data_IF_456885269621
#
_entry.id   IF_456885269621
#
_cell.length_a   1.000
_cell.length_b   1.000
_cell.length_c   1.000
_cell.angle_alpha   90.00
_cell.angle_beta   90.00
_cell.angle_gamma   90.00
#
_symmetry.space_group_name_H-M   'P 1'
#
loop_
_entity.id
_entity.type
_entity.pdbx_description
1 polymer ?
#
# COMPACT_ATOMS: atom_id res chain seq x y z
N UNK A 1 8.53 -0.91 -1.59
CA UNK A 1 9.73 -0.13 -2.25
C UNK A 1 10.43 -1.18 -3.46
N UNK A 2 10.24 -1.03 -4.50
CA UNK A 2 10.92 -2.04 -5.66
C UNK A 2 12.40 -2.20 -5.39
N UNK A 3 12.64 -3.35 -5.48
CA UNK A 3 14.19 -3.76 -5.07
C UNK A 3 15.04 -3.16 -6.08
N UNK A 4 14.24 -2.42 -7.60
CA UNK A 4 15.62 -1.70 -8.36
C UNK A 4 15.34 -0.42 -7.94
N UNK A 5 14.88 0.11 -7.55
CA UNK A 5 14.39 1.49 -7.01
C UNK A 5 15.52 2.12 -5.40
N UNK A 6 16.02 0.98 -5.22
CA UNK A 6 16.18 1.03 -4.15
C UNK A 6 17.91 0.97 -3.92
N UNK A 7 18.46 1.97 -3.35
CA UNK A 7 19.72 2.72 -3.22
C UNK A 7 20.42 1.77 -2.25
N UNK A 8 21.02 2.51 -0.98
CA UNK A 8 21.65 2.19 0.27
C UNK A 8 20.81 1.69 1.22
N UNK A 9 19.48 1.62 1.09
CA UNK A 9 18.56 0.57 2.32
C UNK A 9 19.01 -0.62 2.81
N UNK A 10 19.37 -1.24 3.77
CA UNK A 10 19.44 -2.79 3.66
C UNK A 10 18.24 -3.84 3.53
N UNK A 11 18.03 -4.55 2.99
CA UNK A 11 17.05 -5.52 2.08
C UNK A 11 17.05 -7.06 2.71
N UNK A 12 16.25 -7.57 3.46
CA UNK A 12 15.86 -8.96 3.82
C UNK A 12 15.74 -9.50 2.81
N UNK A 13 17.39 -10.84 2.88
CA UNK A 13 17.33 -11.58 1.76
C UNK A 13 16.58 -12.73 1.74
N UNK A 14 15.62 -12.82 2.75
CA UNK A 14 14.54 -13.97 2.98
C UNK A 14 13.43 -13.39 2.60
N UNK A 15 13.34 -12.12 2.64
CA UNK A 15 12.14 -11.99 2.25
C UNK A 15 11.58 -11.21 0.73
N UNK A 16 11.31 -11.88 -0.15
CA UNK A 16 10.64 -11.49 -1.94
C UNK A 16 10.17 -10.25 -1.65
N UNK A 17 9.37 -9.75 -1.14
CA UNK A 17 8.87 -8.25 -1.73
C UNK A 17 7.57 -7.68 -2.46
N UNK A 18 7.39 -9.07 -2.84
CA UNK A 18 5.98 -9.42 -3.95
C UNK A 18 5.46 -10.41 -3.53
N UNK A 19 3.87 -10.81 -3.86
CA UNK A 19 3.28 -11.75 -4.01
C UNK A 19 1.94 -11.67 -4.30
N UNK A 20 1.19 -12.50 -4.32
CA UNK A 20 0.35 -12.89 -5.52
C UNK A 20 -0.93 -13.72 -4.27
N UNK A 21 -2.48 -12.58 -4.54
CA UNK A 21 -3.45 -13.63 -3.73
C UNK A 21 -4.52 -13.27 -4.90
N UNK A 22 -5.57 -14.00 -4.55
CA UNK A 22 -6.78 -13.98 -5.32
C UNK A 22 -8.13 -13.63 -4.76
N UNK A 23 -9.09 -13.24 -5.14
CA UNK A 23 -10.28 -12.62 -4.39
C UNK A 23 -11.05 -13.68 -4.28
N UNK A 24 -11.79 -13.79 -3.52
CA UNK A 24 -12.98 -14.70 -3.40
C UNK A 24 -14.16 -13.79 -3.95
N UNK A 25 -15.40 -14.56 -4.01
CA UNK A 25 -16.62 -14.42 -4.68
C UNK A 25 -16.95 -13.71 -4.26
N UNK A 26 -16.91 -12.91 -3.24
CA UNK A 26 -17.63 -11.38 -2.35
C UNK A 26 -16.45 -10.27 -2.74
N UNK A 27 -15.08 -10.35 -3.41
CA UNK A 27 -14.03 -9.86 -3.72
C UNK A 27 -13.73 -9.23 -2.78
N UNK A 28 -13.20 -10.34 -1.63
CA UNK A 28 -12.34 -10.21 -0.21
C UNK A 28 -11.18 -11.04 -1.07
N UNK A 29 -9.77 -10.36 -0.13
CA UNK A 29 -8.90 -10.70 -0.33
C UNK A 29 -7.87 -10.74 1.25
N UNK A 30 -6.97 -11.51 1.20
CA UNK A 30 -6.46 -11.58 2.34
C UNK A 30 -5.20 -12.11 2.43
N UNK A 31 -3.72 -11.41 2.47
CA UNK A 31 -2.67 -11.45 3.06
C UNK A 31 -1.48 -11.13 4.02
N UNK A 32 -0.46 -12.15 4.36
CA UNK A 32 0.30 -11.62 5.41
C UNK A 32 1.49 -11.32 5.30
N UNK A 33 2.31 -9.96 5.49
CA UNK A 33 3.34 -9.55 4.87
C UNK A 33 4.11 -9.13 6.52
N UNK A 34 5.48 -8.57 6.12
CA UNK A 34 6.05 -7.76 6.93
C UNK A 34 5.80 -6.49 6.48
N UNK A 35 5.16 -5.82 7.77
CA UNK A 35 4.99 -4.34 7.59
C UNK A 35 6.31 -3.78 7.05
N UNK A 36 6.21 -2.86 5.60
CA UNK A 36 7.45 -2.42 5.45
C UNK A 36 7.96 -0.65 5.98
N UNK A 37 9.11 -1.27 6.06
CA UNK A 37 9.75 0.14 6.51
C UNK A 37 9.79 1.92 5.52
N UNK A 38 9.96 3.14 6.19
CA UNK A 38 10.03 3.94 5.75
C UNK A 38 11.18 4.04 4.92
N UNK A 39 12.10 4.74 3.36
CA UNK A 39 13.00 4.56 2.89
C UNK A 39 13.23 5.57 2.35
N UNK A 40 14.38 6.12 1.92
CA UNK A 40 14.72 7.27 1.60
C UNK A 40 14.79 7.05 0.31
N UNK A 41 14.50 7.94 -1.08
CA UNK A 41 14.53 8.17 -2.24
C UNK A 41 14.83 9.41 -2.91
N UNK A 42 15.11 9.69 -4.43
CA UNK A 42 15.86 10.35 -4.92
C UNK A 42 15.41 11.84 -5.58
N UNK A 43 13.64 12.32 -4.75
CA UNK A 43 13.24 13.19 -5.49
C UNK A 43 13.83 14.43 -4.76
N UNK A 44 14.30 14.33 -4.01
CA UNK A 44 15.39 15.67 -2.99
C UNK A 44 16.52 15.17 -1.92
N UNK A 45 17.28 16.15 -1.37
CA UNK A 45 18.05 16.20 -0.16
C UNK A 45 16.93 15.65 0.71
N UNK A 46 17.75 14.44 1.26
CA UNK A 46 16.94 13.88 2.74
C UNK A 46 15.72 13.43 2.69
N UNK A 47 14.83 12.64 1.15
CA UNK A 47 13.42 12.92 1.07
C UNK A 47 13.45 11.32 1.23
N UNK A 48 12.59 11.34 2.12
CA UNK A 48 11.78 9.65 2.76
C UNK A 48 10.20 9.34 2.03
N UNK A 49 10.21 8.47 2.12
CA UNK A 49 8.62 8.05 1.73
C UNK A 49 8.38 7.10 2.55
N UNK A 50 6.88 7.49 3.32
CA UNK A 50 6.08 6.93 4.44
C UNK A 50 5.89 5.08 3.73
N UNK A 51 5.81 4.03 4.80
CA UNK A 51 5.32 2.81 5.02
C UNK A 51 4.13 2.68 4.04
N UNK A 52 4.63 1.89 2.88
CA UNK A 52 3.10 1.84 2.10
C UNK A 52 3.38 0.28 1.23
N UNK A 53 2.49 -0.06 0.96
CA UNK A 53 2.05 -1.54 -0.22
C UNK A 53 1.84 -0.79 -1.56
N UNK A 54 2.48 -1.20 -2.51
CA UNK A 54 2.04 -1.34 -4.03
C UNK A 54 0.85 -2.65 -4.14
N UNK A 55 -0.33 -2.10 -4.60
CA UNK A 55 -1.17 -2.84 -5.33
C UNK A 55 -1.21 -2.83 -6.94
N UNK A 56 -1.41 -3.96 -7.36
CA UNK A 56 -1.19 -4.12 -8.53
C UNK A 56 -3.15 -5.34 -8.99
N UNK A 57 -3.90 -5.04 -8.93
CA UNK A 57 -5.04 -5.51 -9.71
C UNK A 57 -5.47 -5.65 -10.82
N UNK A 58 -5.41 -7.41 -11.02
CA UNK A 58 -6.08 -7.12 -12.69
C UNK A 58 -7.44 -7.96 -12.21
N UNK A 59 -8.11 -7.79 -13.36
CA UNK A 59 -9.58 -7.88 -14.15
C UNK A 59 -10.05 -9.47 -14.68
N UNK A 60 -10.93 -9.68 -14.73
CA UNK A 60 -10.84 -10.64 -15.64
C UNK A 60 -10.92 -10.34 -17.43
N UNK A 61 -11.05 -9.02 -17.00
CA UNK A 61 -10.61 -8.24 -19.52
C UNK A 61 -9.40 -8.12 -19.14
N UNK A 62 -8.96 -7.64 -20.15
CA UNK A 62 -7.86 -7.68 -20.85
C UNK A 62 -7.21 -6.11 -20.31
N UNK A 63 -8.33 -5.05 -20.49
CA UNK A 63 -7.94 -4.07 -20.41
C UNK A 63 -8.56 -3.20 -18.31
N UNK A 64 -8.39 -4.25 -18.25
CA UNK A 64 -8.67 -3.91 -16.28
C UNK A 64 -7.40 -4.19 -15.17
N UNK A 65 -6.48 -3.04 -15.35
CA UNK A 65 -5.74 -2.46 -14.03
C UNK A 65 -5.38 -1.65 -13.52
N UNK A 66 -5.82 -2.09 -12.09
CA UNK A 66 -6.03 -0.96 -11.15
C UNK A 66 -4.08 -1.06 -10.26
N UNK A 67 -3.45 0.11 -10.61
CA UNK A 67 -2.13 0.11 -10.00
C UNK A 67 -2.59 0.83 -8.18
N UNK A 68 -2.27 0.71 -7.40
CA UNK A 68 -2.29 2.59 -6.65
C UNK A 68 -1.49 1.85 -4.98
N UNK A 69 -1.25 2.67 -4.56
CA UNK A 69 -0.73 2.37 -3.00
C UNK A 69 -1.17 2.46 -1.74
N UNK A 70 -1.07 1.31 -0.63
CA UNK A 70 -1.72 1.56 0.58
C UNK A 70 -0.83 1.99 1.64
N UNK A 71 -1.29 3.07 2.65
CA UNK A 71 -0.47 3.51 3.59
C UNK A 71 -1.00 3.38 4.49
N UNK A 72 -0.36 3.19 5.66
CA UNK A 72 -0.30 2.82 6.94
C UNK A 72 -0.97 4.28 7.60
N UNK A 73 -1.92 3.87 8.96
CA UNK A 73 -2.28 4.87 9.47
C UNK A 73 -1.83 5.85 10.44
N UNK A 74 -1.50 6.77 10.66
CA UNK A 74 -0.49 7.54 11.95
C UNK A 74 1.06 7.99 11.49
N UNK A 75 1.30 7.70 9.90
CA UNK A 75 2.90 7.89 9.16
C UNK A 75 2.88 9.23 9.70
N UNK A 76 3.75 9.73 9.85
CA UNK A 76 4.41 11.48 10.21
C UNK A 76 4.95 11.47 8.70
N UNK A 77 5.30 10.61 7.93
CA UNK A 77 5.81 11.04 6.77
C UNK A 77 5.16 11.27 5.65
N UNK A 78 3.28 10.57 5.65
CA UNK A 78 2.45 11.29 4.93
C UNK A 78 2.27 12.40 4.19
N UNK A 79 2.43 13.31 5.21
CA UNK A 79 2.00 15.01 5.14
C UNK A 79 3.52 15.42 3.72
N UNK A 80 4.45 14.43 3.56
CA UNK A 80 5.65 15.04 2.55
C UNK A 80 5.76 14.31 1.34
N UNK A 81 5.03 13.04 1.92
CA UNK A 81 4.76 11.98 0.02
C UNK A 81 4.48 12.40 -0.68
N UNK A 82 4.69 13.25 -1.59
CA UNK A 82 4.14 13.71 -3.09
C UNK A 82 3.34 12.77 -3.59
N UNK A 83 3.48 11.66 -3.77
CA UNK A 83 2.55 10.30 -4.19
C UNK A 83 1.14 10.72 -3.61
N UNK A 84 1.40 10.35 -1.94
CA UNK A 84 -0.08 10.73 -1.47
C UNK A 84 -0.94 12.59 -1.52
N UNK A 85 -0.20 12.85 -1.37
CA UNK A 85 -0.16 14.53 -1.37
C UNK A 85 -0.69 14.88 -2.93
N UNK A 86 -0.48 14.33 -4.09
CA UNK A 86 -1.03 14.47 -5.57
C UNK A 86 -1.99 13.98 -5.69
N UNK A 87 -2.71 12.76 -4.70
CA UNK A 87 -4.37 12.49 -4.55
C UNK A 87 -4.66 13.95 -3.98
N UNK A 88 -6.61 14.29 -4.97
CA UNK A 88 -7.39 15.24 -4.35
C UNK A 88 -7.94 14.90 -2.92
N UNK A 89 -7.85 15.72 -1.84
CA UNK A 89 -7.86 15.82 -0.19
C UNK A 89 -9.06 14.53 0.00
N UNK A 90 -10.35 14.62 -0.89
CA UNK A 90 -11.25 14.19 -0.33
C UNK A 90 -11.37 12.22 -0.58
N UNK A 91 -9.83 12.20 -1.20
CA UNK A 91 -9.65 10.56 -1.89
C UNK A 91 -8.51 10.40 -0.72
N UNK A 92 -7.48 11.08 -0.17
CA UNK A 92 -6.92 10.70 0.24
C UNK A 92 -6.70 9.75 1.78
N UNK A 93 -7.77 9.89 2.04
CA UNK A 93 -8.08 8.95 3.00
C UNK A 93 -8.44 7.44 2.36
N UNK A 94 -8.93 6.84 1.65
CA UNK A 94 -9.08 5.85 0.64
C UNK A 94 -8.27 5.15 0.53
N UNK A 95 -6.62 5.88 0.56
CA UNK A 95 -5.55 4.89 0.04
C UNK A 95 -4.37 5.28 1.53
N UNK A 96 -5.04 5.50 3.27
CA UNK A 96 -4.78 4.84 4.02
C UNK A 96 -5.62 3.50 4.83
N UNK A 97 -4.69 1.93 4.88
CA UNK A 97 -5.84 1.66 5.77
C UNK A 97 -6.19 1.78 7.13
N UNK A 98 -6.79 0.73 7.36
CA UNK A 98 -7.52 1.37 8.98
C UNK A 98 -6.95 -0.38 10.24
N UNK A 99 -6.54 -0.11 11.07
CA UNK A 99 -6.23 -0.62 12.25
C UNK A 99 -7.57 -1.39 12.48
N UNK A 100 -7.63 -2.52 12.68
CA UNK A 100 -8.39 -3.01 13.23
C UNK A 100 -8.47 -4.21 13.80
N UNK A 101 -8.71 -4.51 15.36
CA UNK A 101 -8.50 -5.62 15.86
C UNK A 101 -9.75 -6.87 15.60
N UNK A 102 -10.72 -6.47 14.73
CA UNK A 102 -11.25 -7.76 14.76
C UNK A 102 -10.26 -8.60 13.61
N UNK A 103 -9.38 -8.19 12.82
CA UNK A 103 -8.44 -8.63 12.10
C UNK A 103 -6.95 -8.88 12.62
N UNK A 104 -6.98 -8.75 13.70
CA UNK A 104 -5.80 -8.92 14.51
C UNK A 104 -5.49 -10.07 15.07
N UNK A 105 -4.44 -10.64 14.59
CA UNK A 105 -4.17 -12.03 15.68
C UNK A 105 -3.10 -11.66 16.72
N UNK A 106 -3.63 -12.26 18.15
CA UNK A 106 -3.09 -11.48 19.19
C UNK A 106 -1.56 -12.73 19.17
N UNK A 107 -1.02 -11.91 19.55
CA UNK A 107 0.58 -12.32 19.52
C UNK A 107 1.46 -12.35 18.46
N UNK A 108 0.62 -12.45 17.45
CA UNK A 108 1.36 -12.71 16.06
C UNK A 108 1.64 -11.78 14.91
N UNK A 109 0.52 -11.17 14.40
CA UNK A 109 0.14 -10.56 13.35
C UNK A 109 -1.09 -9.24 13.74
N UNK A 110 -0.44 -8.07 13.20
CA UNK A 110 -1.91 -6.52 13.21
C UNK A 110 -2.64 -6.84 12.49
N UNK A 111 -4.00 -6.28 12.40
CA UNK A 111 -4.53 -6.40 11.32
C UNK A 111 -4.76 -5.50 10.84
N UNK A 112 -4.82 -5.06 9.69
CA UNK A 112 -5.08 -3.61 8.36
C UNK A 112 -6.32 -4.19 7.49
N UNK A 113 -7.30 -3.29 7.61
CA UNK A 113 -8.54 -3.36 6.32
C UNK A 113 -8.00 -2.33 5.42
N UNK A 114 -8.43 -2.68 4.47
CA UNK A 114 -7.92 -1.99 3.15
C UNK A 114 -8.91 -2.19 1.68
N UNK A 115 -10.34 -1.17 2.13
CA UNK A 115 -10.77 -1.48 0.92
C UNK A 115 -10.53 -0.60 -0.58
N UNK A 116 -10.55 -1.47 -1.40
CA UNK A 116 -10.45 -1.00 -2.85
C UNK A 116 -11.49 -0.48 -3.44
N UNK A 117 -12.08 0.53 -4.08
CA UNK A 117 -13.03 0.61 -4.80
C UNK A 117 -12.77 1.19 -6.13
N UNK A 118 -13.08 0.29 -7.32
CA UNK A 118 -13.19 0.34 -8.49
C UNK A 118 -13.47 1.54 -9.41
N UNK A 119 -14.75 1.81 -9.22
CA UNK A 119 -15.64 2.68 -9.74
C UNK A 119 -16.50 3.60 -8.98
N UNK A 120 -16.87 5.09 -9.31
CA UNK A 120 -17.76 5.57 -8.77
C UNK A 120 -16.55 6.51 -8.16
N UNK A 121 -17.91 7.86 -7.42
CA UNK A 121 -17.26 9.04 -6.51
C UNK A 121 -15.96 8.89 -5.49
N UNK A 122 -16.06 7.89 -4.82
CA UNK A 122 -14.87 7.63 -4.02
C UNK A 122 -13.63 6.54 -4.54
N UNK A 123 -13.85 6.25 -5.88
CA UNK A 123 -12.66 5.18 -6.31
C UNK A 123 -11.94 5.50 -5.91
N UNK A 124 -10.60 4.18 -5.62
CA UNK A 124 -9.42 4.25 -5.41
C UNK A 124 -8.64 5.18 -6.05
N UNK A 125 -7.82 5.62 -5.73
CA UNK A 125 -6.72 6.61 -6.99
C UNK A 125 -5.88 5.80 -7.39
N UNK A 126 -5.44 5.44 -8.38
CA UNK A 126 -4.37 4.82 -9.43
C UNK A 126 -3.37 6.21 -9.44
N UNK A 127 -2.05 5.14 -10.07
CA UNK A 127 -0.93 5.64 -9.89
C UNK A 127 -0.84 6.21 -11.50
#
# INVERSE_FOLDING_TARGET
MHKVDQHDAPLDPNFLGAGRCLTDDQGRYTFKTIKPGAYPWGNHPNAWRPNHIHFSLFGDYFASRLVTQMYFPGDPLLQYDPMYLGAPDHLRDCMVSQFSLDVTQPDYALGYVFDIVLRGAKATRFE
#
